data_IF_136820986473
#
_entry.id   IF_136820986473
#
_cell.length_a   1.000
_cell.length_b   1.000
_cell.length_c   1.000
_cell.angle_alpha   90.00
_cell.angle_beta   90.00
_cell.angle_gamma   90.00
#
_symmetry.space_group_name_H-M   'P 1'
#
loop_
_entity.id
_entity.type
_entity.pdbx_description
1 polymer ?
#
# COMPACT_ATOMS: atom_id res chain seq x y z
N UNK A 1 -10.35 4.31 -34.42
CA UNK A 1 -10.60 3.45 -33.56
C UNK A 1 -9.05 3.02 -32.71
N UNK A 2 -8.03 3.35 -33.72
CA UNK A 2 -6.79 2.85 -33.00
C UNK A 2 -5.91 4.29 -31.75
N UNK A 3 -6.72 5.79 -31.99
CA UNK A 3 -6.63 6.51 -31.60
C UNK A 3 -7.03 6.95 -30.12
N UNK A 4 -8.26 6.50 -29.88
CA UNK A 4 -8.92 6.20 -28.61
C UNK A 4 -8.66 4.96 -27.69
N UNK A 5 -8.00 3.81 -28.37
CA UNK A 5 -7.92 2.78 -27.78
C UNK A 5 -6.04 3.14 -27.29
N UNK A 6 -5.39 3.68 -27.85
CA UNK A 6 -4.29 4.00 -27.32
C UNK A 6 -4.74 5.43 -26.08
N UNK A 7 -5.64 6.56 -26.30
CA UNK A 7 -5.50 6.80 -25.30
C UNK A 7 -6.65 6.49 -24.24
N UNK A 8 -7.49 5.34 -23.89
CA UNK A 8 -7.69 4.37 -23.47
C UNK A 8 -7.06 3.49 -22.30
N UNK A 9 -5.68 3.29 -22.99
CA UNK A 9 -4.68 2.67 -22.92
C UNK A 9 -3.63 3.68 -21.47
N UNK A 10 -2.99 5.20 -22.30
CA UNK A 10 -2.65 5.40 -21.21
C UNK A 10 -3.40 6.32 -20.45
N UNK A 11 -4.40 6.62 -19.91
CA UNK A 11 -5.27 6.51 -18.77
C UNK A 11 -5.16 5.46 -18.01
N UNK A 12 -5.54 4.38 -18.36
CA UNK A 12 -5.43 3.15 -17.17
C UNK A 12 -4.23 3.03 -16.90
N UNK A 13 -3.03 3.67 -17.36
CA UNK A 13 -1.46 3.46 -17.36
C UNK A 13 -1.08 4.45 -16.12
N UNK A 14 -1.94 5.49 -16.53
CA UNK A 14 -1.77 6.24 -15.44
C UNK A 14 -2.67 6.30 -14.30
N UNK A 15 -3.57 5.68 -14.00
CA UNK A 15 -4.18 5.32 -13.13
C UNK A 15 -3.68 4.01 -12.02
N UNK A 16 -2.86 3.14 -13.01
CA UNK A 16 -2.06 2.51 -12.30
C UNK A 16 -0.89 2.70 -11.42
N UNK A 17 -0.48 3.95 -12.41
CA UNK A 17 0.99 4.31 -11.40
C UNK A 17 0.78 5.46 -10.23
N UNK A 18 -0.48 6.27 -10.02
CA UNK A 18 -1.18 6.52 -9.66
C UNK A 18 -1.57 5.63 -7.87
N UNK A 19 -1.85 4.96 -8.50
CA UNK A 19 -2.32 3.72 -7.55
C UNK A 19 -1.08 3.11 -6.56
N UNK A 20 -0.17 2.84 -7.83
CA UNK A 20 1.82 1.96 -6.97
C UNK A 20 1.54 3.14 -6.20
N UNK A 21 1.92 4.28 -6.67
CA UNK A 21 2.27 5.07 -5.89
C UNK A 21 1.99 5.35 -4.08
N UNK A 22 0.70 5.24 -4.83
CA UNK A 22 -0.36 5.43 -3.02
C UNK A 22 0.28 4.21 -2.51
N UNK A 23 0.25 2.90 -2.87
CA UNK A 23 0.67 1.82 -2.30
C UNK A 23 1.69 1.52 -1.98
N UNK A 24 2.83 2.24 -2.53
CA UNK A 24 4.61 2.43 -2.37
C UNK A 24 4.33 3.10 -0.80
N UNK A 25 3.91 3.94 -0.53
CA UNK A 25 3.24 4.58 0.56
C UNK A 25 3.05 4.12 1.84
N UNK A 26 2.08 3.26 1.49
CA UNK A 26 1.12 2.10 2.57
C UNK A 26 2.71 1.10 2.69
N UNK A 27 2.93 1.02 1.87
CA UNK A 27 4.02 -0.16 1.80
C UNK A 27 4.91 0.36 3.05
N UNK A 28 5.62 1.57 3.08
CA UNK A 28 6.73 2.18 3.52
C UNK A 28 5.91 2.25 5.41
N UNK A 29 4.70 3.18 5.40
CA UNK A 29 4.14 2.80 6.85
C UNK A 29 4.30 1.32 7.79
N UNK A 30 3.72 -0.02 6.86
CA UNK A 30 3.63 -1.33 6.71
C UNK A 30 5.07 -1.12 7.24
N UNK A 31 6.52 -1.17 6.88
CA UNK A 31 7.78 -1.32 6.65
C UNK A 31 8.36 -0.69 7.99
N UNK A 32 7.56 0.22 8.16
CA UNK A 32 8.06 1.25 9.34
C UNK A 32 7.84 0.44 10.56
N UNK A 33 6.39 0.02 10.66
CA UNK A 33 5.69 -0.91 11.68
C UNK A 33 6.57 -1.93 12.31
N UNK A 34 7.17 -2.34 11.14
CA UNK A 34 7.78 -3.60 10.94
C UNK A 34 8.87 -3.23 11.81
N UNK A 35 9.91 -2.51 11.70
CA UNK A 35 11.04 -1.95 11.74
C UNK A 35 10.89 -1.82 13.62
N UNK A 36 9.99 -1.02 13.64
CA UNK A 36 9.51 -0.56 15.65
C UNK A 36 9.18 -1.92 16.29
N UNK A 37 9.05 -3.03 15.81
CA UNK A 37 8.89 -4.94 15.67
C UNK A 37 9.90 -5.41 16.38
N UNK A 38 10.78 -5.28 15.01
CA UNK A 38 12.05 -5.52 15.26
C UNK A 38 12.91 -5.19 16.06
N UNK A 39 13.20 -3.87 16.05
CA UNK A 39 13.43 -2.90 17.52
C UNK A 39 13.38 -3.07 19.21
N UNK A 40 12.05 -3.97 18.93
CA UNK A 40 11.36 -4.62 20.27
C UNK A 40 12.07 -6.23 20.16
N UNK A 41 13.03 -6.86 19.46
CA UNK A 41 13.25 -8.05 19.42
C UNK A 41 11.92 -8.81 19.09
N UNK A 42 11.40 -8.12 18.41
CA UNK A 42 10.29 -9.03 17.68
C UNK A 42 10.19 -10.22 16.78
N UNK A 43 10.06 -11.49 16.68
CA UNK A 43 9.99 -12.34 15.63
C UNK A 43 8.94 -12.22 14.40
N UNK A 44 9.44 -12.43 13.34
CA UNK A 44 8.20 -12.96 12.34
C UNK A 44 7.29 -13.03 12.64
N UNK A 45 7.13 -14.35 13.27
CA UNK A 45 5.69 -14.52 13.83
C UNK A 45 5.13 -13.56 15.03
N UNK A 46 5.66 -13.04 15.72
CA UNK A 46 4.94 -11.88 16.27
C UNK A 46 4.33 -10.83 15.75
N UNK A 47 4.97 -10.24 14.27
CA UNK A 47 4.62 -9.49 13.30
C UNK A 47 3.37 -9.94 12.79
N UNK A 48 3.36 -11.47 12.46
CA UNK A 48 2.32 -12.01 11.44
C UNK A 48 0.80 -12.72 12.01
N UNK A 49 1.54 -12.02 14.10
CA UNK A 49 0.20 -12.26 14.70
C UNK A 49 -0.44 -10.86 15.09
N UNK A 50 0.15 -9.75 14.68
CA UNK A 50 -0.53 -8.45 15.35
C UNK A 50 -2.18 -7.81 14.69
N UNK A 51 -2.86 -8.00 15.58
CA UNK A 51 -4.30 -7.34 15.46
C UNK A 51 -5.14 -6.55 16.52
N UNK A 52 -6.05 -6.11 15.49
CA UNK A 52 -6.69 -4.64 16.41
C UNK A 52 -7.05 -5.10 17.64
N UNK A 53 -7.20 -6.19 18.16
CA UNK A 53 -7.86 -6.76 19.17
C UNK A 53 -6.96 -6.69 20.37
N UNK A 54 -5.26 -6.40 20.02
CA UNK A 54 -4.42 -6.53 21.50
C UNK A 54 -4.40 -4.71 21.34
N UNK A 55 -5.16 -4.00 22.45
CA UNK A 55 -5.58 -3.04 22.55
C UNK A 55 -4.30 -2.25 22.79
N UNK A 56 -3.62 -2.88 24.52
CA UNK A 56 -1.89 -2.24 24.77
C UNK A 56 -0.68 -2.39 23.13
N UNK A 57 -0.98 -2.87 22.32
CA UNK A 57 -0.20 -3.07 21.26
C UNK A 57 -0.33 -1.87 20.22
N UNK A 58 -2.01 -1.28 20.00
CA UNK A 58 -2.24 -0.68 19.13
C UNK A 58 -1.86 0.76 19.49
N UNK A 59 -2.21 1.34 20.93
CA UNK A 59 -2.21 2.33 21.67
C UNK A 59 -0.45 2.33 22.02
N UNK A 60 0.45 1.50 21.81
CA UNK A 60 2.15 1.78 21.52
C UNK A 60 2.20 2.52 20.24
N UNK A 61 1.90 1.77 18.89
CA UNK A 61 1.80 2.49 17.30
C UNK A 61 1.44 3.81 17.67
N UNK A 62 -0.12 3.59 18.27
CA UNK A 62 -0.47 4.95 17.53
C UNK A 62 0.16 6.31 18.45
N UNK A 63 1.22 5.76 19.48
CA UNK A 63 1.75 6.95 20.57
C UNK A 63 3.29 7.13 19.80
N UNK A 64 3.98 5.62 19.16
CA UNK A 64 5.07 5.88 18.48
C UNK A 64 5.04 6.65 17.18
N UNK A 65 4.46 5.99 16.40
CA UNK A 65 4.17 6.05 14.79
C UNK A 65 2.78 6.99 14.13
N UNK A 66 1.92 7.00 15.21
CA UNK A 66 0.87 7.85 14.69
C UNK A 66 -0.27 7.04 14.14
N UNK A 67 -0.04 6.30 14.11
CA UNK A 67 -1.00 4.76 13.29
C UNK A 67 -0.82 3.77 13.76
N UNK A 68 -1.66 2.76 13.45
CA UNK A 68 -1.77 1.13 13.55
C UNK A 68 -2.04 0.25 12.22
N UNK A 69 -1.56 -0.55 11.87
CA UNK A 69 -1.84 -1.63 11.27
C UNK A 69 -1.69 -2.72 11.43
N UNK A 70 -2.72 -4.22 11.56
CA UNK A 70 -3.13 -5.54 11.36
C UNK A 70 -2.19 -6.00 10.71
N UNK A 71 -1.91 -7.16 11.10
CA UNK A 71 -0.80 -7.85 9.55
C UNK A 71 -1.80 -8.33 8.45
N UNK A 72 -3.43 -8.85 8.91
CA UNK A 72 -4.35 -8.73 7.61
C UNK A 72 -4.79 -7.43 6.75
N UNK A 73 -4.32 -6.33 7.67
CA UNK A 73 -4.09 -5.10 6.73
C UNK A 73 -3.05 -4.51 6.35
N UNK A 74 -1.42 -5.01 6.54
CA UNK A 74 -0.44 -5.30 5.92
C UNK A 74 0.07 -5.43 5.05
N UNK A 75 0.73 -4.72 4.02
CA UNK A 75 1.98 -5.34 3.13
C UNK A 75 1.61 -6.57 2.81
N UNK A 76 2.74 -6.98 3.79
CA UNK A 76 3.30 -8.56 4.28
C UNK A 76 1.90 -9.33 4.04
N UNK A 77 0.99 -9.11 4.77
CA UNK A 77 -0.61 -9.57 4.89
C UNK A 77 -1.24 -9.69 3.63
N UNK A 78 -0.64 -9.09 2.62
CA UNK A 78 -1.50 -8.74 1.06
C UNK A 78 -0.68 -10.05 0.53
N UNK A 79 0.64 -9.71 0.34
CA UNK A 79 1.52 -10.81 -0.73
C UNK A 79 1.34 -12.09 0.04
N UNK A 80 0.87 -12.56 1.81
CA UNK A 80 0.99 -13.96 2.15
C UNK A 80 -0.29 -14.86 1.58
N UNK A 81 -1.32 -13.95 1.87
CA UNK A 81 -2.62 -14.05 1.46
C UNK A 81 -2.66 -14.47 -0.20
N UNK A 82 -1.74 -14.09 -0.77
CA UNK A 82 -1.47 -14.58 -2.19
C UNK A 82 -3.12 -14.57 -3.20
N UNK A 83 -3.52 -15.78 -3.28
CA UNK A 83 -4.51 -16.01 -4.01
C UNK A 83 -5.85 -15.34 -3.48
N UNK A 84 -5.96 -15.10 -2.33
CA UNK A 84 -7.26 -14.90 -0.96
C UNK A 84 -7.42 -13.67 -1.61
N UNK A 85 -6.27 -12.98 -1.77
CA UNK A 85 -6.16 -11.76 -2.10
C UNK A 85 -7.19 -10.64 -2.98
N UNK A 86 -7.85 -9.82 -2.34
CA UNK A 86 -8.69 -9.01 -3.19
C UNK A 86 -8.69 -7.54 -3.18
N UNK A 87 -9.26 -6.60 -3.97
CA UNK A 87 -9.52 -5.39 -3.84
C UNK A 87 -10.39 -4.85 -2.35
N UNK A 88 -10.73 -5.42 -2.02
CA UNK A 88 -11.70 -5.37 -0.69
C UNK A 88 -10.52 -5.61 0.83
N UNK A 89 -9.51 -6.65 0.65
CA UNK A 89 -8.82 -6.30 1.41
C UNK A 89 -8.09 -4.77 1.71
N UNK A 90 -7.64 -3.79 0.74
CA UNK A 90 -7.26 -2.97 0.82
C UNK A 90 -8.27 -2.03 0.75
N UNK A 91 -9.76 -2.43 -0.01
CA UNK A 91 -10.63 -0.69 1.05
C UNK A 91 -10.59 -1.61 2.24
N UNK A 92 -11.11 -2.22 3.29
CA UNK A 92 -10.89 -2.37 4.61
C UNK A 92 -9.63 -2.03 5.59
N UNK A 93 -8.38 -1.81 4.78
CA UNK A 93 -7.31 -1.49 5.21
C UNK A 93 -7.27 -0.18 5.26
N UNK A 94 -7.79 0.70 4.26
CA UNK A 94 -7.51 1.84 4.43
C UNK A 94 -9.10 2.92 5.39
N UNK A 95 -9.92 2.05 5.34
CA UNK A 95 -10.76 2.61 6.55
C UNK A 95 -10.31 1.75 8.08
N UNK A 96 -9.53 1.19 8.54
CA UNK A 96 -9.03 0.98 9.61
C UNK A 96 -7.88 1.10 9.69
N UNK A 97 -6.88 1.75 8.88
CA UNK A 97 -6.18 2.75 8.88
C UNK A 97 -7.00 4.25 8.92
N UNK A 98 -7.71 4.64 8.55
CA UNK A 98 -7.98 5.70 8.58
C UNK A 98 -8.65 6.12 10.41
N UNK A 99 -9.13 5.08 10.87
CA UNK A 99 -9.73 4.86 12.21
C UNK A 99 -8.54 4.54 13.20
N UNK A 100 -7.43 4.32 12.76
CA UNK A 100 -6.30 3.92 13.70
C UNK A 100 -4.87 4.62 13.79
N UNK A 101 -5.20 5.53 12.67
CA UNK A 101 -4.08 6.60 12.64
C UNK A 101 -4.72 8.02 13.63
N UNK A 102 -4.01 8.58 14.12
CA UNK A 102 -3.85 9.86 14.72
C UNK A 102 -4.19 11.27 13.72
N UNK A 103 -5.19 11.98 14.47
CA UNK A 103 -5.44 13.55 13.41
C UNK A 103 -4.31 14.10 12.77
N UNK A 104 -3.24 14.11 13.38
CA UNK A 104 -1.77 14.37 12.50
C UNK A 104 -1.65 14.16 11.78
N UNK A 105 -1.08 12.55 11.63
CA UNK A 105 -0.96 11.57 10.69
C UNK A 105 -1.80 11.90 9.41
N UNK A 106 -2.98 11.69 9.52
CA UNK A 106 -4.08 11.72 8.58
C UNK A 106 -4.59 13.17 8.16
N UNK A 107 -3.52 14.37 9.03
CA UNK A 107 -3.11 15.64 7.63
C UNK A 107 -2.38 15.78 7.25
N UNK A 108 -1.19 14.64 6.98
CA UNK A 108 0.33 14.34 6.52
C UNK A 108 0.22 13.50 5.79
N UNK A 109 0.05 12.53 5.96
CA UNK A 109 -0.03 10.83 4.69
C UNK A 109 -1.62 10.69 4.43
N UNK A 110 -2.86 11.13 5.17
CA UNK A 110 -3.77 10.74 4.92
C UNK A 110 -4.38 10.87 3.49
N UNK A 111 -4.25 12.16 2.67
CA UNK A 111 -4.34 12.32 1.53
C UNK A 111 -3.69 10.88 0.32
N UNK A 112 -2.66 10.30 1.23
CA UNK A 112 -2.41 9.27 0.20
C UNK A 112 -2.93 8.17 0.19
N UNK A 113 -3.23 7.79 1.65
CA UNK A 113 -4.02 6.82 2.62
C UNK A 113 -5.35 6.76 1.15
N UNK A 114 -6.29 8.41 0.85
CA UNK A 114 -7.32 8.28 0.32
C UNK A 114 -7.31 8.29 -1.04
N UNK A 115 -6.12 8.28 -1.50
CA UNK A 115 -5.65 8.53 -2.76
C UNK A 115 -5.85 7.09 -3.47
N UNK A 116 -5.27 6.17 -2.16
CA UNK A 116 -4.89 4.78 -2.53
C UNK A 116 -6.35 3.91 -2.87
N UNK A 117 -7.64 4.33 -2.09
CA UNK A 117 -8.67 3.88 -1.84
C UNK A 117 -10.13 4.57 -3.37
N UNK A 118 -9.27 5.90 -3.59
CA UNK A 118 -9.54 6.20 -4.99
C UNK A 118 -9.22 5.73 -6.07
N UNK A 119 -8.11 5.26 -6.31
CA UNK A 119 -7.23 4.66 -7.08
C UNK A 119 -8.33 3.50 -7.79
N UNK A 120 -8.43 2.61 -6.32
CA UNK A 120 -8.85 1.19 -6.96
C UNK A 120 -9.89 0.74 -7.77
N UNK A 121 -10.98 2.01 -7.51
CA UNK A 121 -12.34 1.77 -8.36
C UNK A 121 -11.94 2.28 -9.95
N UNK A 122 -10.48 2.47 -10.38
CA UNK A 122 -10.30 3.27 -11.65
C UNK A 122 -8.87 2.20 -12.51
N UNK A 123 -8.68 1.23 -11.86
CA UNK A 123 -8.30 -0.04 -12.29
C UNK A 123 -8.64 -0.89 -12.99
N UNK A 124 -10.06 -0.81 -13.00
CA UNK A 124 -10.81 -2.01 -13.78
C UNK A 124 -12.35 -2.08 -13.46
N UNK A 125 -13.16 -1.98 -14.01
CA UNK A 125 -14.41 -2.34 -14.48
C UNK A 125 -15.55 -3.07 -13.29
N UNK A 126 -14.81 -4.39 -12.68
CA UNK A 126 -15.41 -5.10 -12.10
C UNK A 126 -13.89 -5.50 -10.86
N UNK A 127 -14.83 -5.75 -9.73
CA UNK A 127 -13.51 -6.15 -8.62
C UNK A 127 -12.75 -7.43 -8.97
N UNK A 128 -12.86 -8.66 -9.72
CA UNK A 128 -11.80 -9.21 -10.04
C UNK A 128 -11.08 -8.69 -11.62
N UNK A 129 -10.89 -7.83 -11.89
CA UNK A 129 -10.32 -6.60 -12.84
C UNK A 129 -9.24 -6.33 -11.71
N UNK A 130 -9.89 -5.39 -11.24
CA UNK A 130 -8.81 -4.44 -9.74
C UNK A 130 -8.14 -5.10 -8.93
N UNK A 131 -8.84 -6.10 -8.74
CA UNK A 131 -7.73 -7.32 -7.54
C UNK A 131 -6.83 -7.85 -8.70
N UNK A 132 -6.60 -8.03 -9.96
CA UNK A 132 -5.55 -8.53 -10.89
C UNK A 132 -4.76 -7.40 -10.88
N UNK A 133 -5.05 -6.40 -11.22
CA UNK A 133 -4.02 -5.02 -11.64
C UNK A 133 -3.28 -4.86 -9.99
N UNK A 134 -3.99 -4.91 -8.98
CA UNK A 134 -3.54 -4.77 -7.93
C UNK A 134 -2.87 -5.23 -7.12
N UNK A 135 -3.21 -6.60 -7.40
CA UNK A 135 -2.21 -8.07 -7.15
C UNK A 135 -0.77 -7.61 -7.48
N UNK A 136 -0.65 -7.57 -9.60
CA UNK A 136 0.12 -7.23 -10.15
C UNK A 136 1.36 -6.01 -9.78
N UNK A 137 0.66 -4.90 -8.91
CA UNK A 137 1.35 -3.89 -8.35
C UNK A 137 1.93 -4.14 -7.10
N UNK A 138 0.84 -5.02 -6.23
CA UNK A 138 1.95 -5.21 -4.53
C UNK A 138 3.10 -6.27 -5.13
N UNK A 139 2.96 -7.04 -6.65
CA UNK A 139 4.30 -8.11 -6.43
C UNK A 139 5.65 -7.52 -6.94
N UNK A 140 5.06 -6.40 -7.58
CA UNK A 140 6.02 -5.34 -8.42
C UNK A 140 6.60 -4.75 -7.29
N UNK A 141 6.01 -4.32 -6.24
CA UNK A 141 6.25 -3.50 -5.48
C UNK A 141 7.30 -4.18 -4.32
N UNK A 142 6.50 -5.60 -3.92
CA UNK A 142 7.22 -6.60 -3.08
C UNK A 142 8.23 -6.59 -3.70
N UNK A 143 8.88 -6.90 -4.69
CA UNK A 143 10.51 -7.09 -5.47
C UNK A 143 11.08 -5.87 -5.23
N UNK A 144 10.59 -4.79 -4.51
CA UNK A 144 11.45 -3.42 -3.95
C UNK A 144 11.89 -3.62 -3.11
N UNK A 145 13.44 -3.33 -3.10
CA UNK A 145 14.34 -3.18 -1.49
C UNK A 145 12.98 -2.82 -0.36
N UNK A 146 12.80 -3.21 1.19
CA UNK A 146 12.45 -2.54 2.22
C UNK A 146 12.79 -1.35 2.06
N UNK A 147 11.70 0.02 2.81
CA UNK A 147 12.12 1.39 2.80
C UNK A 147 11.81 1.34 4.31
N UNK A 148 13.56 1.84 4.56
CA UNK A 148 13.63 1.94 6.04
C UNK A 148 13.48 3.74 6.39
N UNK A 149 13.51 4.89 5.19
CA UNK A 149 13.48 6.22 5.75
C UNK A 149 12.73 6.50 4.48
N UNK A 150 12.62 7.84 4.60
CA UNK A 150 12.45 8.79 3.54
C UNK A 150 13.16 8.70 2.32
N UNK A 151 14.66 8.78 2.65
CA UNK A 151 15.26 8.71 0.99
C UNK A 151 15.20 7.59 0.26
N UNK A 152 14.81 6.43 0.85
CA UNK A 152 14.62 5.25 0.33
C UNK A 152 13.44 5.06 -0.21
N UNK A 153 12.16 5.73 0.35
CA UNK A 153 10.45 6.23 0.35
C UNK A 153 10.91 7.07 -1.48
N UNK A 154 11.40 8.21 -1.56
CA UNK A 154 11.99 8.56 -2.80
C UNK A 154 12.31 7.86 -3.36
N UNK A 155 13.13 6.96 -3.30
CA UNK A 155 14.29 6.52 -4.59
C UNK A 155 13.16 5.63 -4.94
N UNK A 156 12.71 4.36 -4.36
CA UNK A 156 11.54 3.76 -4.68
C UNK A 156 10.36 4.28 -5.62
N UNK A 157 9.80 5.84 -5.20
CA UNK A 157 8.78 6.56 -5.75
C UNK A 157 9.54 6.86 -7.23
N UNK A 158 10.91 6.95 -7.28
CA UNK A 158 11.70 7.84 -8.78
C UNK A 158 11.77 5.90 -9.45
N UNK A 159 11.80 4.95 -8.77
CA UNK A 159 11.99 3.43 -9.80
C UNK A 159 10.62 3.24 -10.18
N UNK A 160 9.35 3.60 -9.25
CA UNK A 160 8.01 3.47 -9.89
C UNK A 160 8.22 4.13 -11.18
N UNK A 161 8.15 5.27 -10.96
CA UNK A 161 7.92 6.75 -11.86
C UNK A 161 8.83 6.06 -13.55
N UNK A 162 10.28 5.43 -13.34
CA UNK A 162 10.95 4.82 -14.01
C UNK A 162 10.38 4.06 -14.95
N UNK A 163 9.60 3.27 -14.04
CA UNK A 163 9.15 2.02 -14.33
C UNK A 163 7.97 2.24 -15.69
N UNK A 164 6.98 3.50 -15.21
CA UNK A 164 5.92 3.37 -15.70
C UNK A 164 5.95 4.63 -16.86
N UNK A 165 7.22 5.28 -17.20
CA UNK A 165 7.56 5.75 -17.84
C UNK A 165 8.11 4.59 -19.18
N UNK A 166 8.78 3.69 -18.60
CA UNK A 166 9.19 2.68 -19.71
C UNK A 166 7.77 2.20 -20.39
N UNK A 167 6.70 1.92 -20.21
CA UNK A 167 5.61 1.70 -20.62
C UNK A 167 5.09 2.36 -21.79
N UNK A 168 4.79 3.98 -21.62
CA UNK A 168 4.11 5.01 -21.89
C UNK A 168 4.98 5.16 -23.39
N UNK A 169 6.50 4.76 -23.43
CA UNK A 169 7.22 4.79 -24.21
C UNK A 169 7.33 3.74 -25.65
N UNK A 170 6.60 2.70 -25.04
CA UNK A 170 6.72 1.53 -25.84
C UNK A 170 5.49 1.50 -26.36
#
# INVERSE_FOLDING_TARGET
MQVFEQINKAIQLGNQYKCAMALAVYKYLCDLQNQEMIKLDATEEDIASLTESETGVVEYFQNKLGYFVSYENSFNGWVDAGRDFDVSNVNVATHAFERLATDSLNKEHGAMVVMLRETLSTLGQTSPEQSAVLSKIIYFLNDMPSLENDDELKLAMMLVEKEFNSFSFK
#
